data_IF_969787512981
#
_entry.id   IF_969787512981
#
_cell.length_a   1.000
_cell.length_b   1.000
_cell.length_c   1.000
_cell.angle_alpha   90.00
_cell.angle_beta   90.00
_cell.angle_gamma   90.00
#
_symmetry.space_group_name_H-M   'P 1'
#
loop_
_entity.id
_entity.type
_entity.pdbx_description
1 polymer ?
#
# COMPACT_ATOMS: atom_id res chain seq x y z
N UNK A 1 -9.28 -1.73 23.24
CA UNK A 1 -10.02 -2.77 23.29
C UNK A 1 -11.14 -3.35 21.83
N UNK A 2 -11.64 -1.93 20.91
CA UNK A 2 -12.55 -2.01 19.68
C UNK A 2 -11.93 -2.94 18.76
N UNK A 3 -10.54 -2.92 18.48
CA UNK A 3 -10.22 -3.22 17.02
C UNK A 3 -10.31 -5.43 17.43
N UNK A 4 -9.60 -5.38 18.70
CA UNK A 4 -9.87 -7.03 19.47
C UNK A 4 -10.95 -7.29 19.27
N UNK A 5 -12.42 -6.79 19.68
CA UNK A 5 -13.12 -7.04 19.99
C UNK A 5 -13.93 -7.19 17.95
N UNK A 6 -13.40 -6.54 17.03
CA UNK A 6 -13.64 -6.79 15.90
C UNK A 6 -13.28 -8.19 15.32
N UNK A 7 -11.71 -8.34 15.85
CA UNK A 7 -11.46 -9.36 15.63
C UNK A 7 -11.42 -10.76 15.67
N UNK A 8 -12.32 -10.76 16.88
CA UNK A 8 -12.82 -11.43 17.35
C UNK A 8 -14.40 -12.43 16.98
N UNK A 9 -14.78 -10.78 16.43
CA UNK A 9 -15.99 -11.28 15.77
C UNK A 9 -15.97 -11.75 14.00
N UNK A 10 -14.82 -11.31 13.69
CA UNK A 10 -14.06 -11.72 11.97
C UNK A 10 -12.93 -11.96 12.00
N UNK A 11 -12.75 -12.77 12.33
CA UNK A 11 -11.06 -12.82 12.90
C UNK A 11 -10.20 -12.72 11.27
N UNK A 12 -10.60 -12.47 9.86
CA UNK A 12 -10.24 -11.83 9.05
C UNK A 12 -8.76 -10.83 8.79
N UNK A 13 -7.65 -11.24 8.67
CA UNK A 13 -6.37 -10.24 8.66
C UNK A 13 -5.84 -9.81 7.74
N UNK A 14 -5.47 -8.89 7.70
CA UNK A 14 -4.36 -8.69 6.55
C UNK A 14 -3.04 -8.69 6.65
N UNK A 15 -2.03 -7.89 5.91
CA UNK A 15 -0.37 -7.97 6.26
C UNK A 15 -0.60 -6.55 6.69
N UNK A 16 -0.08 -6.35 7.76
CA UNK A 16 0.43 -5.28 8.34
C UNK A 16 1.51 -4.23 7.87
N UNK A 17 1.91 -3.16 8.93
CA UNK A 17 3.03 -2.90 8.44
C UNK A 17 3.39 -2.09 7.18
N UNK A 18 2.64 -1.81 6.59
CA UNK A 18 2.58 -0.34 5.42
C UNK A 18 2.34 -2.10 4.25
N UNK A 19 2.58 -3.16 4.19
CA UNK A 19 2.46 -4.24 3.23
C UNK A 19 1.30 -4.25 2.25
N UNK A 20 0.29 -3.35 3.08
CA UNK A 20 -1.15 -3.88 2.36
C UNK A 20 -1.81 -2.85 1.45
N UNK A 21 -0.89 -1.53 1.91
CA UNK A 21 -1.18 -1.02 0.79
C UNK A 21 -0.53 -0.69 0.02
N UNK A 22 0.79 -0.55 0.10
CA UNK A 22 1.81 -0.36 -1.11
C UNK A 22 1.41 -2.02 -2.02
N UNK A 23 0.85 -2.96 -1.21
CA UNK A 23 0.78 -4.46 -2.57
C UNK A 23 -0.94 -3.70 -3.11
N UNK A 24 -1.87 -3.25 -3.03
CA UNK A 24 -2.70 -2.61 -3.64
C UNK A 24 -2.71 -1.90 -4.29
N UNK A 25 -1.61 -0.85 -4.07
CA UNK A 25 -1.36 0.38 -4.75
C UNK A 25 -0.65 -0.11 -6.08
N UNK A 26 0.23 -1.00 -6.03
CA UNK A 26 0.56 -1.95 -7.23
C UNK A 26 0.07 -2.55 -7.89
N UNK A 27 -1.14 -3.36 -7.01
CA UNK A 27 -2.16 -3.88 -7.90
C UNK A 27 -2.90 -3.30 -8.45
N UNK A 28 -3.85 -2.23 -8.14
CA UNK A 28 -4.32 -1.41 -8.38
C UNK A 28 -3.88 -0.49 -9.76
N UNK A 29 -2.66 -0.32 -10.24
CA UNK A 29 -1.71 0.29 -11.02
C UNK A 29 -2.29 -0.43 -12.43
N UNK A 30 -1.65 -1.80 -11.47
CA UNK A 30 -1.27 -2.86 -12.67
C UNK A 30 -2.62 -3.43 -13.53
N UNK A 31 -3.36 -3.47 -12.57
CA UNK A 31 -5.57 -3.51 -13.04
C UNK A 31 -5.76 -2.54 -14.17
N UNK A 32 -5.59 -1.07 -13.48
CA UNK A 32 -5.90 0.26 -14.63
C UNK A 32 -4.81 -0.08 -16.01
N UNK A 33 -3.61 0.08 -15.80
CA UNK A 33 -2.86 -0.06 -17.27
C UNK A 33 -3.23 -1.42 -17.89
N UNK A 34 -3.62 -2.86 -17.56
CA UNK A 34 -3.79 -3.76 -18.20
C UNK A 34 -5.09 -4.60 -18.74
N UNK A 35 -5.98 -3.69 -18.03
CA UNK A 35 -7.49 -4.08 -18.20
C UNK A 35 -8.66 -2.78 -17.72
N UNK A 36 -7.90 -1.66 -18.36
CA UNK A 36 -8.59 -0.19 -18.39
C UNK A 36 -10.41 -0.45 -19.21
N UNK A 37 -9.99 -1.12 -20.66
CA UNK A 37 -11.33 -0.84 -21.22
C UNK A 37 -12.58 -2.37 -20.63
N UNK A 38 -12.37 -2.51 -19.85
CA UNK A 38 -13.55 -3.55 -19.08
C UNK A 38 -13.92 -2.46 -17.89
N UNK A 39 -13.03 -1.80 -17.30
CA UNK A 39 -13.71 -0.86 -15.65
C UNK A 39 -14.22 0.55 -16.17
N UNK A 40 -13.61 0.69 -17.24
CA UNK A 40 -14.20 2.04 -18.14
C UNK A 40 -15.48 1.98 -18.54
N UNK A 41 -15.83 1.23 -19.03
CA UNK A 41 -17.35 0.70 -19.96
C UNK A 41 -18.85 0.94 -18.59
N UNK A 42 -18.48 0.81 -17.51
CA UNK A 42 -19.64 0.79 -16.36
C UNK A 42 -20.17 2.18 -15.72
N UNK A 43 -19.13 3.24 -16.05
CA UNK A 43 -19.11 4.77 -14.94
C UNK A 43 -19.18 5.64 -16.54
N UNK A 44 -19.13 5.74 -17.60
CA UNK A 44 -18.76 6.69 -18.05
C UNK A 44 -18.02 8.24 -18.31
N UNK A 45 -16.92 7.52 -17.55
CA UNK A 45 -15.63 8.66 -17.13
C UNK A 45 -14.44 7.87 -18.55
N UNK A 46 -13.96 8.83 -18.69
CA UNK A 46 -12.71 8.82 -19.64
C UNK A 46 -11.07 8.01 -19.00
N UNK A 47 -10.81 7.29 -19.78
CA UNK A 47 -9.62 6.24 -19.98
C UNK A 47 -8.29 7.39 -19.09
N UNK A 48 -8.58 8.60 -19.38
CA UNK A 48 -7.13 9.69 -18.48
C UNK A 48 -7.56 9.79 -17.17
N UNK A 49 -9.25 10.12 -16.89
CA UNK A 49 -9.39 10.49 -15.93
C UNK A 49 -9.59 9.31 -14.68
N UNK A 50 -9.41 7.93 -15.52
CA UNK A 50 -10.04 7.03 -14.60
C UNK A 50 -8.14 6.80 -13.95
N UNK A 51 -6.84 7.11 -14.87
CA UNK A 51 -5.57 6.91 -14.71
C UNK A 51 -5.44 7.96 -13.11
N UNK A 52 -5.90 9.25 -13.24
CA UNK A 52 -5.24 10.29 -12.66
C UNK A 52 -5.88 9.92 -11.46
N UNK A 53 -7.09 9.51 -11.57
CA UNK A 53 -7.68 9.31 -9.81
C UNK A 53 -7.22 7.88 -9.54
N UNK A 54 -6.46 7.23 -10.44
CA UNK A 54 -6.17 5.64 -10.04
C UNK A 54 -4.60 6.52 -9.37
N UNK A 55 -4.11 7.09 -9.83
CA UNK A 55 -2.63 7.51 -9.71
C UNK A 55 -2.57 8.10 -7.88
N UNK A 56 -3.70 9.24 -8.02
CA UNK A 56 -4.15 9.97 -6.59
C UNK A 56 -4.49 9.34 -5.20
N UNK A 57 -5.51 7.83 -5.65
CA UNK A 57 -5.83 7.12 -4.89
C UNK A 57 -4.58 5.92 -4.45
N UNK A 58 -3.28 5.81 -5.34
CA UNK A 58 -2.29 4.62 -5.20
C UNK A 58 -1.35 5.51 -4.28
N UNK A 59 -1.36 6.83 -5.07
CA UNK A 59 -0.41 7.96 -4.24
C UNK A 59 -0.55 8.18 -2.46
N UNK A 60 -1.73 8.12 -2.15
CA UNK A 60 -2.34 7.92 -0.92
C UNK A 60 -2.16 6.88 -0.37
N UNK A 61 -2.33 5.99 -0.66
CA UNK A 61 -1.87 4.59 -0.05
C UNK A 61 -0.24 4.48 0.66
N UNK A 62 0.50 4.94 -0.63
CA UNK A 62 1.85 4.85 -0.27
C UNK A 62 2.55 6.12 0.34
N UNK A 63 1.56 7.25 0.41
CA UNK A 63 1.95 8.26 1.48
C UNK A 63 1.46 7.53 2.93
N UNK A 64 0.29 6.76 3.12
CA UNK A 64 0.00 5.91 4.60
C UNK A 64 1.16 5.05 5.00
N UNK A 65 1.80 4.20 4.15
CA UNK A 65 2.54 3.35 4.16
C UNK A 65 3.93 3.99 4.68
N UNK A 66 4.42 5.13 3.91
CA UNK A 66 5.28 5.79 3.76
C UNK A 66 5.68 6.64 5.78
N UNK A 67 4.22 6.91 6.19
CA UNK A 67 4.01 7.53 7.04
C UNK A 67 4.69 6.51 8.57
N UNK A 68 5.15 5.48 8.05
CA UNK A 68 5.09 4.53 9.34
C UNK A 68 7.12 4.42 9.29
N UNK A 69 7.95 5.48 8.53
CA UNK A 69 8.75 5.43 8.61
C UNK A 69 9.31 6.44 8.96
N UNK A 70 9.57 6.90 10.31
CA UNK A 70 10.12 7.95 11.14
C UNK A 70 12.03 8.45 11.43
N UNK A 71 12.33 7.37 10.70
CA UNK A 71 14.37 8.12 11.57
C UNK A 71 14.34 8.27 9.84
N UNK A 72 14.21 8.96 8.67
CA UNK A 72 14.50 9.29 7.54
C UNK A 72 15.20 8.39 6.84
N UNK A 73 14.39 6.72 6.86
CA UNK A 73 15.06 5.74 6.19
C UNK A 73 14.47 5.98 4.59
N UNK A 74 15.13 5.32 3.82
CA UNK A 74 14.82 5.27 2.48
C UNK A 74 13.68 4.36 2.45
N UNK A 75 12.52 4.15 1.61
CA UNK A 75 11.09 3.98 1.51
C UNK A 75 11.52 2.73 0.43
N UNK A 76 10.97 1.89 0.36
CA UNK A 76 11.43 0.82 -0.82
C UNK A 76 10.09 -0.24 -0.77
N UNK A 77 9.56 -0.39 -2.09
CA UNK A 77 8.80 -1.59 -2.65
C UNK A 77 9.60 -2.84 -3.23
N UNK A 78 9.72 -3.96 -2.58
CA UNK A 78 10.01 -4.98 -3.98
C UNK A 78 9.06 -5.33 -5.25
N UNK A 79 9.47 -5.17 -6.14
CA UNK A 79 8.64 -5.76 -7.55
C UNK A 79 8.07 -6.75 -7.61
N UNK A 80 8.20 -7.79 -6.50
CA UNK A 80 7.31 -9.56 -6.75
C UNK A 80 5.94 -9.39 -5.63
N UNK A 81 6.37 -8.62 -4.94
CA UNK A 81 5.23 -9.33 -3.90
C UNK A 81 4.66 -7.41 -3.56
N UNK A 82 5.14 -6.65 -3.80
CA UNK A 82 4.81 -5.09 -3.54
C UNK A 82 4.54 -5.07 -2.24
N UNK A 83 5.14 -5.18 -1.30
CA UNK A 83 5.45 -5.35 0.01
C UNK A 83 6.91 -3.67 0.47
N UNK A 84 6.23 -3.38 1.07
CA UNK A 84 6.63 -2.64 2.46
C UNK A 84 7.90 -2.89 2.44
N UNK A 85 9.04 -1.88 2.42
CA UNK A 85 10.36 -2.32 3.28
C UNK A 85 10.99 -0.86 3.80
N UNK A 86 11.58 -0.60 4.80
CA UNK A 86 12.63 0.31 5.03
C UNK A 86 13.99 0.11 4.81
N UNK A 87 14.72 1.07 5.02
CA UNK A 87 16.45 0.80 5.01
C UNK A 87 16.75 2.18 5.76
N UNK A 88 18.08 1.61 6.87
CA UNK A 88 18.86 3.02 7.25
C UNK A 88 19.29 3.93 5.92
N UNK A 89 19.25 5.40 6.42
CA UNK A 89 19.56 6.14 5.17
C UNK A 89 21.62 6.51 5.81
N UNK A 90 22.00 5.60 5.18
CA UNK A 90 23.82 5.79 5.07
C UNK A 90 24.26 6.20 4.25
N UNK A 91 24.30 7.08 3.93
CA UNK A 91 24.90 7.69 2.44
C UNK A 91 25.64 7.11 2.15
N UNK A 92 26.25 6.54 1.14
CA UNK A 92 26.98 6.87 0.05
C UNK A 92 26.73 5.26 -0.67
N UNK A 93 26.36 5.40 -1.99
CA UNK A 93 26.15 4.75 -3.62
C UNK A 93 26.36 3.05 -3.12
N UNK A 94 24.87 2.75 -3.52
CA UNK A 94 24.64 2.22 -4.56
C UNK A 94 25.87 0.30 -4.37
N UNK A 95 25.41 -0.61 -4.07
CA UNK A 95 24.15 -1.53 -4.81
C UNK A 95 23.75 -2.77 -3.95
N UNK A 96 23.73 -3.09 -2.45
CA UNK A 96 22.87 -4.49 -2.33
C UNK A 96 21.71 -3.55 -0.93
N UNK A 97 20.63 -3.47 -1.13
CA UNK A 97 19.74 -3.64 -0.43
C UNK A 97 18.89 -4.99 0.09
N UNK A 98 19.75 -5.97 0.15
CA UNK A 98 20.31 -7.46 -0.04
C UNK A 98 20.67 -6.90 1.51
N UNK A 99 21.93 -6.48 1.81
CA UNK A 99 22.49 -6.36 2.84
C UNK A 99 22.14 -5.62 3.96
N UNK A 100 21.13 -4.30 3.48
CA UNK A 100 20.82 -2.98 4.33
C UNK A 100 19.35 -3.67 4.80
N UNK A 101 18.36 -4.42 4.23
CA UNK A 101 16.58 -4.70 4.47
C UNK A 101 17.55 -5.84 5.02
N UNK A 102 16.35 -5.93 5.99
CA UNK A 102 16.48 -7.49 6.78
C UNK A 102 15.08 -8.35 6.31
N UNK A 103 13.65 -7.65 6.75
CA UNK A 103 12.23 -7.56 6.37
C UNK A 103 12.08 -6.52 6.01
N UNK A 104 10.39 -7.20 5.19
CA UNK A 104 9.45 -6.23 5.23
C UNK A 104 8.71 -5.60 6.35
N UNK A 105 7.78 -4.65 6.07
CA UNK A 105 7.44 -4.27 7.43
C UNK A 105 6.11 -4.95 7.94
N UNK A 106 5.43 -5.87 7.09
CA UNK A 106 4.44 -7.23 7.81
C UNK A 106 5.57 -8.55 8.90
N UNK A 107 6.69 -8.37 8.12
CA UNK A 107 7.69 -8.85 8.68
C UNK A 107 7.54 -10.77 7.55
N UNK A 108 7.02 -10.65 6.38
CA UNK A 108 6.48 -12.09 5.46
C UNK A 108 7.64 -12.51 5.11
N UNK A 109 8.41 -11.44 4.73
CA UNK A 109 9.25 -11.97 3.42
C UNK A 109 10.75 -11.01 4.48
N UNK A 110 12.15 -11.75 4.01
CA UNK A 110 13.71 -11.54 4.16
C UNK A 110 14.21 -10.96 2.43
N UNK A 111 15.25 -10.01 2.98
CA UNK A 111 15.68 -9.48 1.78
C UNK A 111 16.68 -10.73 0.90
N UNK A 112 16.89 -12.22 1.37
CA UNK A 112 17.47 -13.18 0.99
C UNK A 112 16.92 -14.14 -0.09
N UNK A 113 15.62 -13.43 -0.32
CA UNK A 113 14.40 -14.22 -1.56
C UNK A 113 14.45 -13.58 -2.88
N UNK A 114 15.66 -13.41 -2.75
CA UNK A 114 16.31 -12.66 -4.40
C UNK A 114 14.93 -12.19 -5.34
N UNK A 115 15.08 -10.90 -4.55
CA UNK A 115 13.58 -9.75 -4.29
C UNK A 115 14.29 -8.54 -5.18
N UNK A 116 13.93 -7.93 -6.12
CA UNK A 116 14.42 -7.04 -6.66
C UNK A 116 13.75 -5.31 -5.49
N UNK A 117 13.79 -4.10 -5.76
CA UNK A 117 13.22 -3.26 -5.18
C UNK A 117 13.24 -2.18 -5.98
N UNK A 118 12.33 -1.23 -5.61
CA UNK A 118 12.31 0.41 -6.16
C UNK A 118 11.38 1.42 -5.03
N UNK A 119 12.45 2.91 -5.36
CA UNK A 119 11.36 3.61 -4.29
C UNK A 119 10.06 3.63 -4.30
N UNK A 120 9.55 3.62 -3.32
CA UNK A 120 8.11 3.66 -2.95
C UNK A 120 7.33 4.77 -3.56
N UNK A 121 7.98 6.09 -3.59
CA UNK A 121 7.59 7.18 -4.61
C UNK A 121 8.37 7.36 -5.99
N UNK A 122 9.22 6.60 -6.64
CA UNK A 122 9.84 6.71 -8.02
C UNK A 122 8.37 6.77 -9.03
N UNK A 123 8.83 6.37 -9.99
CA UNK A 123 8.16 6.03 -11.36
C UNK A 123 8.81 4.58 -11.42
N UNK A 124 8.15 3.68 -11.34
CA UNK A 124 8.11 2.28 -11.33
C UNK A 124 7.28 1.52 -12.81
N UNK A 125 7.54 0.65 -13.25
CA UNK A 125 6.48 0.24 -14.25
C UNK A 125 5.47 -0.52 -13.33
N UNK A 126 4.62 -0.69 -14.21
CA UNK A 126 3.29 -1.07 -13.49
C UNK A 126 3.37 -2.99 -13.11
N UNK A 127 3.39 -3.54 -12.23
CA UNK A 127 3.79 -4.73 -12.28
C UNK A 127 2.68 -6.04 -11.45
N UNK A 128 1.92 -7.04 -11.55
CA UNK A 128 1.39 -7.63 -10.97
C UNK A 128 1.73 -8.35 -9.90
N UNK A 129 1.37 -7.66 -8.97
CA UNK A 129 1.98 -8.62 -7.41
C UNK A 129 2.12 -9.94 -7.34
N UNK A 130 2.64 -10.85 -6.78
CA UNK A 130 2.43 -12.54 -6.72
C UNK A 130 1.02 -12.20 -5.06
N UNK A 131 0.43 -13.09 -5.43
CA UNK A 131 -0.32 -13.48 -4.44
C UNK A 131 0.50 -14.29 -3.25
N UNK A 132 0.45 -13.39 -1.76
CA UNK A 132 1.32 -13.83 -0.33
C UNK A 132 0.98 -15.37 0.07
N UNK A 133 1.27 -16.29 -0.46
CA UNK A 133 0.63 -17.49 -0.35
C UNK A 133 1.86 -18.77 -0.24
N UNK A 134 2.90 -18.54 0.64
CA UNK A 134 3.37 -19.80 0.94
C UNK A 134 3.06 -20.06 2.40
N UNK A 135 2.34 -21.14 2.33
CA UNK A 135 1.57 -21.42 3.91
C UNK A 135 2.82 -21.95 4.47
N UNK A 136 4.26 -22.45 3.91
CA UNK A 136 5.76 -22.12 4.47
C UNK A 136 6.26 -20.52 4.96
N UNK A 137 6.53 -20.05 4.11
CA UNK A 137 6.92 -18.42 5.20
C UNK A 137 6.18 -17.97 6.13
N UNK A 138 4.94 -18.22 6.29
CA UNK A 138 3.97 -17.93 8.09
C UNK A 138 4.32 -18.98 8.98
N UNK A 139 4.81 -20.05 8.56
CA UNK A 139 5.69 -21.00 9.66
C UNK A 139 6.79 -20.24 9.64
N UNK A 140 7.88 -19.55 9.32
CA UNK A 140 9.01 -19.39 9.56
C UNK A 140 8.97 -17.77 10.28
N UNK A 141 7.89 -16.77 10.39
CA UNK A 141 7.80 -15.77 10.46
C UNK A 141 7.71 -15.56 11.42
N UNK A 142 8.73 -15.71 12.55
CA UNK A 142 8.40 -15.31 14.18
C UNK A 142 8.04 -14.19 14.68
N UNK A 143 7.73 -13.06 13.86
CA UNK A 143 6.86 -11.62 14.15
C UNK A 143 6.20 -11.45 13.02
N UNK A 144 5.29 -11.71 12.66
CA UNK A 144 4.48 -11.22 11.60
C UNK A 144 3.31 -10.19 12.37
N UNK A 145 3.36 -9.09 11.84
CA UNK A 145 2.30 -7.95 11.68
C UNK A 145 1.21 -8.18 10.89
N UNK A 146 0.24 -7.86 11.37
CA UNK A 146 -1.29 -7.93 10.81
C UNK A 146 -1.92 -6.78 11.50
N UNK A 147 -2.72 -6.59 10.19
CA UNK A 147 -4.14 -5.65 10.24
C UNK A 147 -5.20 -6.13 10.74
N UNK A 148 -6.24 -5.61 11.84
CA UNK A 148 -7.68 -6.49 11.37
C UNK A 148 -8.16 -5.51 9.93
N UNK A 149 -8.80 -6.94 9.01
CA UNK A 149 -9.65 -6.63 7.61
C UNK A 149 -11.06 -5.43 8.27
N UNK A 150 -11.68 -5.68 8.83
CA UNK A 150 -12.91 -4.79 9.47
C UNK A 150 -12.27 -3.68 9.41
N UNK A 151 -11.08 -3.13 10.82
CA UNK A 151 -10.97 -1.98 10.71
C UNK A 151 -10.29 -1.48 9.45
N UNK A 152 -9.65 -1.76 8.28
CA UNK A 152 -8.92 -1.35 7.25
C UNK A 152 -9.87 -1.27 6.13
N UNK A 153 -11.08 -2.01 6.08
CA UNK A 153 -11.95 -1.38 5.47
C UNK A 153 -12.84 -0.44 5.47
N UNK A 154 -13.03 -0.28 7.13
CA UNK A 154 -13.86 0.82 7.11
C UNK A 154 -13.34 2.01 7.23
N UNK A 155 -11.43 1.85 7.59
CA UNK A 155 -11.35 3.05 7.97
C UNK A 155 -10.66 3.46 6.17
N UNK A 156 -10.78 3.24 5.23
CA UNK A 156 -10.52 3.27 4.00
C UNK A 156 -11.99 3.81 2.96
N UNK A 157 -13.11 3.03 3.60
CA UNK A 157 -14.46 3.61 3.17
C UNK A 157 -14.77 4.96 3.79
N UNK A 158 -14.44 5.40 5.17
CA UNK A 158 -14.97 6.24 5.34
C UNK A 158 -13.79 7.45 4.89
N UNK A 159 -12.59 7.02 4.72
CA UNK A 159 -11.70 8.40 4.04
C UNK A 159 -12.03 8.95 2.69
N UNK A 160 -13.03 7.46 1.93
CA UNK A 160 -12.89 7.64 0.58
C UNK A 160 -14.32 8.49 0.54
N UNK A 161 -15.52 8.09 1.38
CA UNK A 161 -16.26 9.16 1.70
C UNK A 161 -16.30 10.45 1.89
N UNK A 162 -15.50 10.37 2.85
CA UNK A 162 -15.31 12.17 3.22
C UNK A 162 -14.28 12.71 1.90
N UNK A 163 -13.00 12.23 1.59
CA UNK A 163 -12.80 13.16 0.32
C UNK A 163 -13.57 13.50 -0.63
N UNK A 164 -14.47 12.46 -1.06
CA UNK A 164 -15.76 12.41 -2.09
C UNK A 164 -16.34 14.10 -1.57
N UNK A 165 -17.04 13.89 -0.51
CA UNK A 165 -17.68 14.84 0.25
C UNK A 165 -17.15 16.41 -0.07
N UNK A 166 -15.50 16.20 0.55
CA UNK A 166 -14.97 17.60 0.52
C UNK A 166 -14.54 17.88 -1.22
N UNK A 167 -14.63 16.92 -2.14
CA UNK A 167 -14.72 17.28 -3.48
C UNK A 167 -15.69 18.11 -4.06
N UNK A 168 -16.67 17.46 -4.02
CA UNK A 168 -17.87 18.48 -4.09
C UNK A 168 -18.43 19.71 -3.62
N UNK A 169 -17.95 19.91 -2.38
CA UNK A 169 -18.06 21.29 -2.21
C UNK A 169 -18.01 22.18 -3.26
N UNK A 170 -18.80 22.77 -3.44
CA UNK A 170 -18.46 23.92 -4.94
C UNK A 170 -18.38 25.27 -3.99
N UNK A 171 -18.78 25.84 -3.32
CA UNK A 171 -18.57 27.14 -2.10
C UNK A 171 -18.07 26.48 -0.33
N UNK A 172 -17.79 27.03 0.20
CA UNK A 172 -17.64 27.35 2.19
C UNK A 172 -17.87 28.74 1.81
N UNK A 173 -19.30 29.10 2.78
CA UNK A 173 -19.26 30.01 3.40
C UNK A 173 -18.96 30.25 4.79
N UNK A 174 -18.18 30.76 5.03
CA UNK A 174 -17.23 31.63 6.88
C UNK A 174 -17.86 32.80 6.92
N UNK A 175 -18.71 33.26 8.48
CA UNK A 175 -19.30 34.29 8.55
C UNK A 175 -17.64 34.78 9.65
N UNK A 176 -17.35 36.20 9.24
CA UNK A 176 -16.34 36.87 10.02
C UNK A 176 -16.61 37.33 10.80
N UNK A 177 -17.00 37.58 12.34
CA UNK A 177 -17.24 38.19 13.06
C UNK A 177 -16.51 39.13 13.33
#
# INVERSE_FOLDING_TARGET
MHVLQLTIKEPWVLLGGGCTETHLAAYIRHKVHNEAEDVVREDGYSQAELRIATEAFCSALESVASSLEHDGGDILIDMKYGHFWSGQSDSASVVNWQDMLSRCGCGLYNSQEGLSWSFLRSTYHPFAPQKCLSQAAVGTASNLTVDCFTAKLSGLQVAIETANLILDLSYVIEDKN
#
